data_IF_921935752965
#
_entry.id   IF_921935752965
#
_cell.length_a   1.000
_cell.length_b   1.000
_cell.length_c   1.000
_cell.angle_alpha   90.00
_cell.angle_beta   90.00
_cell.angle_gamma   90.00
#
_symmetry.space_group_name_H-M   'P 1'
#
loop_
_entity.id
_entity.type
_entity.pdbx_description
1 polymer ?
#
# COMPACT_ATOMS: atom_id res chain seq x y z
N UNK A 1 1.19 -10.91 17.00
CA UNK A 1 0.00 -9.99 16.34
C UNK A 1 -0.03 -10.30 14.80
N UNK A 2 -1.09 -10.75 14.23
CA UNK A 2 -1.25 -10.35 12.79
C UNK A 2 -1.09 -8.55 12.69
N UNK A 3 -0.53 -8.74 11.56
CA UNK A 3 -0.79 -7.07 10.42
C UNK A 3 -2.04 -7.38 10.35
N UNK A 4 -2.36 -5.95 9.52
CA UNK A 4 -3.71 -5.99 9.02
C UNK A 4 -3.63 -5.05 8.07
N UNK A 5 -4.62 -5.35 6.80
CA UNK A 5 -4.29 -4.31 5.74
C UNK A 5 -5.77 -3.61 6.11
N UNK A 6 -5.05 -1.97 6.43
CA UNK A 6 -5.77 -0.72 6.86
C UNK A 6 -6.33 -0.25 5.98
N UNK A 7 -7.25 0.35 6.09
CA UNK A 7 -8.14 1.56 4.51
C UNK A 7 -7.14 2.29 5.12
N UNK A 8 -6.61 3.11 4.38
CA UNK A 8 -6.00 4.42 4.59
C UNK A 8 -7.15 5.39 3.47
N UNK A 9 -7.56 6.90 4.28
CA UNK A 9 -8.59 7.08 3.62
C UNK A 9 -7.94 8.83 4.26
N UNK A 10 -8.44 10.28 2.98
CA UNK A 10 -8.28 11.62 3.76
C UNK A 10 -8.27 11.92 4.93
N UNK A 11 -9.12 11.37 5.71
CA UNK A 11 -9.18 11.59 6.83
C UNK A 11 -7.52 11.05 7.71
N UNK A 12 -7.34 9.96 7.19
CA UNK A 12 -6.41 9.35 8.38
C UNK A 12 -4.83 9.15 8.18
N UNK A 13 -4.77 10.03 6.78
CA UNK A 13 -3.70 9.00 6.05
C UNK A 13 -2.08 9.95 6.69
N UNK A 14 -2.33 11.46 7.17
CA UNK A 14 -1.68 12.22 7.70
C UNK A 14 -1.24 12.31 8.92
N UNK A 15 -1.85 11.47 9.71
CA UNK A 15 -1.56 10.82 11.31
C UNK A 15 -1.12 9.54 11.35
N UNK A 16 -1.75 8.83 10.58
CA UNK A 16 -1.45 7.17 10.53
C UNK A 16 -0.24 6.83 9.83
N UNK A 17 -0.06 7.37 8.52
CA UNK A 17 0.93 6.81 7.51
C UNK A 17 1.68 8.13 7.68
N UNK A 18 1.84 9.50 6.77
CA UNK A 18 2.59 10.28 6.57
C UNK A 18 3.35 10.75 8.09
N UNK A 19 3.40 10.63 9.50
CA UNK A 19 3.93 11.26 10.32
C UNK A 19 4.36 9.97 11.37
N UNK A 20 3.95 9.07 10.82
CA UNK A 20 4.36 7.29 11.50
C UNK A 20 5.92 7.19 11.04
N UNK A 21 6.50 6.71 12.74
CA UNK A 21 7.91 6.24 12.27
C UNK A 21 8.03 4.86 11.48
N UNK A 22 6.86 4.23 11.77
CA UNK A 22 6.93 2.67 10.80
C UNK A 22 7.14 2.53 9.28
N UNK A 23 7.02 1.45 9.17
CA UNK A 23 7.38 1.50 7.24
C UNK A 23 6.17 1.29 7.05
N UNK A 24 5.84 1.88 5.78
CA UNK A 24 4.36 1.38 5.10
C UNK A 24 4.43 1.11 3.59
N UNK A 25 3.59 0.06 3.36
CA UNK A 25 3.58 -0.70 2.34
C UNK A 25 1.97 -0.21 1.65
N UNK A 26 1.91 1.05 0.57
CA UNK A 26 0.49 1.63 0.56
C UNK A 26 0.08 1.51 -0.62
N UNK A 27 -1.08 0.43 -1.36
CA UNK A 27 -1.33 0.15 -2.26
C UNK A 27 -2.28 1.37 -2.86
N UNK A 28 -2.22 1.83 -4.11
CA UNK A 28 -3.47 2.90 -4.31
C UNK A 28 -4.20 2.57 -5.19
N UNK A 29 -5.74 1.87 -5.06
CA UNK A 29 -6.22 1.06 -6.25
C UNK A 29 -7.74 1.55 -6.57
N UNK A 30 -8.43 1.15 -7.45
CA UNK A 30 -9.70 1.59 -7.72
C UNK A 30 -10.49 0.30 -7.83
N UNK A 31 -10.86 -0.46 -6.93
CA UNK A 31 -11.66 -1.60 -6.93
C UNK A 31 -13.00 -1.98 -7.77
N UNK A 32 -13.48 -0.79 -7.54
CA UNK A 32 -15.04 -0.75 -8.43
C UNK A 32 -14.85 -0.63 -10.36
N UNK A 33 -13.38 -0.73 -10.78
CA UNK A 33 -13.45 -0.40 -12.14
C UNK A 33 -11.80 -1.47 -12.71
N UNK A 34 -11.14 -1.12 -11.41
CA UNK A 34 -9.89 -1.58 -12.31
C UNK A 34 -9.36 -3.28 -12.13
N UNK A 35 -9.68 -4.33 -12.95
CA UNK A 35 -9.55 -5.52 -13.06
C UNK A 35 -7.96 -5.93 -12.36
N UNK A 36 -6.77 -5.09 -12.39
CA UNK A 36 -5.84 -5.61 -12.06
C UNK A 36 -5.42 -5.55 -10.43
N UNK A 37 -6.00 -4.28 -10.32
CA UNK A 37 -6.54 -4.04 -8.82
C UNK A 37 -6.97 -5.06 -8.01
N UNK A 38 -8.37 -5.52 -8.22
CA UNK A 38 -8.78 -6.37 -8.24
C UNK A 38 -8.43 -7.75 -7.75
N UNK A 39 -7.05 -8.18 -9.09
CA UNK A 39 -6.28 -9.18 -8.57
C UNK A 39 -5.08 -8.94 -7.78
N UNK A 40 -4.82 -8.12 -7.11
CA UNK A 40 -3.45 -7.83 -6.49
C UNK A 40 -4.55 -7.65 -5.03
N UNK A 41 -5.47 -7.01 -4.87
CA UNK A 41 -6.12 -7.02 -3.21
C UNK A 41 -5.95 -8.38 -2.67
N UNK A 42 -6.52 -9.03 -2.87
CA UNK A 42 -6.60 -10.23 -2.32
C UNK A 42 -5.22 -10.77 -1.97
N UNK A 43 -3.97 -10.69 -2.62
CA UNK A 43 -2.36 -11.17 -2.12
C UNK A 43 -1.85 -10.01 -1.23
N UNK A 44 -2.46 -9.22 -1.31
CA UNK A 44 -1.57 -7.49 -0.14
C UNK A 44 -2.54 -8.24 0.89
N UNK A 45 -3.89 -8.71 0.63
CA UNK A 45 -4.67 -9.42 2.15
C UNK A 45 -4.17 -10.47 2.66
N UNK A 46 -3.54 -11.39 1.98
CA UNK A 46 -3.27 -12.64 2.47
C UNK A 46 -1.56 -12.00 3.07
N UNK A 47 -0.81 -11.09 2.31
CA UNK A 47 0.89 -10.81 2.84
C UNK A 47 0.38 -10.46 4.23
N UNK A 48 -0.72 -9.23 4.44
CA UNK A 48 -0.89 -8.96 5.72
C UNK A 48 -1.65 -9.59 6.88
N UNK A 49 -2.20 -10.17 6.77
CA UNK A 49 -2.93 -11.40 7.09
C UNK A 49 -2.21 -12.14 8.37
N UNK A 50 -1.49 -12.64 7.38
CA UNK A 50 -0.64 -13.80 7.69
C UNK A 50 1.30 -13.09 7.83
N UNK A 51 1.09 -11.96 8.04
CA UNK A 51 2.49 -11.16 8.64
C UNK A 51 3.66 -12.28 7.54
N UNK A 52 3.82 -11.91 6.54
CA UNK A 52 4.67 -12.38 5.90
C UNK A 52 5.57 -11.64 5.61
N UNK A 53 5.38 -10.43 5.70
CA UNK A 53 6.69 -9.49 5.89
C UNK A 53 6.75 -8.75 7.36
N UNK A 54 6.88 -9.41 8.17
CA UNK A 54 7.56 -8.78 9.81
C UNK A 54 8.25 -7.40 9.59
N UNK A 55 7.20 -5.72 10.53
CA UNK A 55 7.99 -5.35 10.83
C UNK A 55 7.17 -3.84 9.55
N UNK A 56 6.66 -4.10 8.52
CA UNK A 56 5.80 -3.52 7.41
C UNK A 56 4.21 -3.81 7.84
N UNK A 57 4.02 -2.20 8.29
CA UNK A 57 2.25 -2.19 8.03
C UNK A 57 1.76 -1.85 6.73
N UNK A 58 0.87 -2.79 6.53
CA UNK A 58 0.25 -2.50 4.93
C UNK A 58 -1.09 -1.53 5.16
N UNK A 59 -1.25 -0.42 3.82
CA UNK A 59 -2.59 0.12 3.46
C UNK A 59 -2.83 -0.17 2.35
N UNK A 60 -4.10 0.29 2.16
CA UNK A 60 -4.58 0.38 1.12
C UNK A 60 -6.10 1.60 0.40
N UNK A 61 -5.80 2.11 -0.31
CA UNK A 61 -6.06 3.55 -0.56
C UNK A 61 -7.33 3.45 -1.64
N UNK A 62 -8.54 3.86 -1.81
CA UNK A 62 -9.86 4.12 -2.64
C UNK A 62 -9.19 5.43 -3.49
N UNK A 63 -8.60 5.16 -4.50
CA UNK A 63 -8.23 6.66 -4.69
C UNK A 63 -9.16 7.42 -5.32
N UNK A 64 -10.43 6.68 -5.96
CA UNK A 64 -11.74 7.69 -6.05
C UNK A 64 -12.84 7.91 -5.66
N UNK A 65 -12.13 7.64 -4.22
CA UNK A 65 -12.87 7.71 -2.83
C UNK A 65 -12.64 8.24 -1.85
N UNK A 66 -12.68 7.57 -0.84
CA UNK A 66 -11.75 7.81 0.92
C UNK A 66 -10.62 8.21 0.54
N UNK A 67 -9.62 7.86 -0.25
CA UNK A 67 -8.44 8.67 -0.59
C UNK A 67 -7.72 9.43 -1.73
N UNK A 68 -8.82 9.93 -2.18
CA UNK A 68 -8.90 10.80 -3.60
C UNK A 68 -7.74 11.90 -3.03
N UNK A 69 -7.96 12.77 -1.79
CA UNK A 69 -6.79 13.84 -1.80
C UNK A 69 -5.47 13.22 -1.82
N UNK A 70 -5.46 12.18 -0.55
CA UNK A 70 -4.29 11.52 -0.44
C UNK A 70 -3.34 11.17 -1.77
N UNK A 71 -4.37 10.45 -2.18
CA UNK A 71 -3.78 9.95 -3.79
C UNK A 71 -3.25 11.23 -4.82
N UNK A 72 -3.96 12.10 -4.87
CA UNK A 72 -3.70 13.54 -5.63
C UNK A 72 -2.48 14.14 -5.03
N UNK A 73 -2.54 13.50 -3.87
CA UNK A 73 -1.14 14.18 -3.10
C UNK A 73 0.09 13.75 -3.51
N UNK A 74 -0.20 12.33 -3.91
CA UNK A 74 1.21 11.92 -4.06
C UNK A 74 1.33 11.52 -5.81
N UNK A 75 0.50 12.43 -6.34
CA UNK A 75 0.62 12.06 -8.10
C UNK A 75 0.14 10.83 -8.28
N UNK A 76 -0.55 10.32 -7.83
CA UNK A 76 -1.24 8.84 -8.50
C UNK A 76 -2.00 8.56 -9.33
N UNK A 77 -1.23 8.28 -10.75
CA UNK A 77 -1.94 8.43 -11.93
C UNK A 77 -2.38 7.33 -12.54
N UNK A 78 -1.69 6.22 -12.07
CA UNK A 78 -2.51 4.95 -12.81
C UNK A 78 -2.52 3.72 -11.71
N UNK A 79 -3.02 2.74 -11.63
CA UNK A 79 -3.45 1.62 -10.83
C UNK A 79 -3.59 0.47 -11.07
N UNK A 80 -3.07 -0.59 -10.07
CA UNK A 80 -2.76 -0.47 -8.91
C UNK A 80 -1.51 0.10 -8.62
N UNK A 81 -0.84 1.12 -8.07
CA UNK A 81 0.15 1.70 -7.99
C UNK A 81 1.01 1.18 -6.10
N UNK A 82 1.80 0.56 -6.25
CA UNK A 82 2.55 0.80 -4.15
C UNK A 82 3.30 1.07 -4.26
N UNK A 83 3.31 2.39 -3.20
CA UNK A 83 4.73 2.86 -2.35
C UNK A 83 4.98 2.22 -0.74
N UNK A 84 6.49 2.12 -0.90
CA UNK A 84 7.34 1.95 0.08
C UNK A 84 7.48 2.98 1.00
N UNK A 85 6.93 3.43 2.17
CA UNK A 85 7.02 4.46 2.41
C UNK A 85 7.92 4.72 4.04
N UNK A 86 8.23 5.92 4.49
CA UNK A 86 8.82 5.74 6.10
C UNK A 86 8.82 7.17 5.93
N UNK A 87 8.24 7.65 7.28
CA UNK A 87 8.70 9.40 7.81
C UNK A 87 8.17 10.33 6.82
N UNK A 88 7.12 9.45 5.93
CA UNK A 88 6.58 10.39 5.11
C UNK A 88 7.60 10.55 3.58
N UNK A 89 8.29 9.55 3.46
CA UNK A 89 9.08 9.85 2.10
C UNK A 89 8.88 8.16 1.52
N UNK A 90 8.41 8.57 0.28
CA UNK A 90 8.51 7.20 -0.39
C UNK A 90 9.31 6.72 -0.57
N UNK A 91 9.80 5.48 -0.43
CA UNK A 91 10.89 5.01 -0.46
C UNK A 91 11.68 3.93 -2.00
N UNK A 92 10.13 3.66 -2.85
CA UNK A 92 10.36 2.81 -3.93
C UNK A 92 8.78 2.37 -4.12
N UNK A 93 8.53 2.77 -5.14
CA UNK A 93 7.34 2.29 -6.30
C UNK A 93 7.12 1.42 -6.89
N UNK A 94 6.26 0.56 -7.14
CA UNK A 94 5.95 -0.56 -7.57
C UNK A 94 4.94 -0.20 -8.41
N UNK A 95 4.61 -0.55 -9.90
CA UNK A 95 3.57 -0.09 -11.00
C UNK A 95 2.68 -1.58 -11.17
N UNK A 96 1.43 -1.36 -10.92
CA UNK A 96 0.62 -2.48 -11.66
C UNK A 96 0.80 -3.71 -10.31
N UNK A 97 0.33 -4.87 -11.05
CA UNK A 97 -0.22 -6.16 -10.56
C UNK A 97 1.13 -7.01 -10.81
N UNK A 98 1.72 -7.93 -9.69
CA UNK A 98 3.12 -8.41 -9.71
C UNK A 98 2.07 -9.65 -8.57
N UNK A 99 2.51 -11.24 -9.17
CA UNK A 99 2.45 -12.02 -8.22
C UNK A 99 2.91 -12.09 -6.62
N UNK A 100 1.96 -12.39 -6.09
CA UNK A 100 2.63 -12.78 -4.20
C UNK A 100 4.04 -12.47 -4.32
N UNK A 101 5.07 -13.40 -4.82
CA UNK A 101 6.06 -13.60 -4.46
C UNK A 101 7.22 -12.67 -4.74
N UNK A 102 6.51 -11.68 -6.03
CA UNK A 102 7.49 -10.47 -6.73
C UNK A 102 7.20 -9.33 -6.02
N UNK A 103 5.76 -9.48 -4.87
CA UNK A 103 5.52 -8.46 -4.34
C UNK A 103 5.98 -8.52 -3.14
N UNK A 104 6.35 -9.53 -1.95
CA UNK A 104 7.09 -9.82 -1.21
C UNK A 104 8.59 -9.79 -1.32
N UNK A 105 9.02 -10.13 -2.39
CA UNK A 105 10.62 -9.66 -2.32
C UNK A 105 10.59 -7.98 -2.63
N UNK A 106 9.95 -7.07 -3.20
CA UNK A 106 10.10 -5.63 -3.69
C UNK A 106 9.74 -5.34 -2.77
N UNK A 107 9.15 -5.28 -1.40
CA UNK A 107 8.35 -4.65 -0.30
C UNK A 107 9.94 -5.42 0.83
N UNK A 108 10.22 -6.33 0.86
CA UNK A 108 11.45 -6.60 1.46
C UNK A 108 12.48 -5.73 1.46
N UNK A 109 12.95 -6.08 -0.13
CA UNK A 109 13.90 -4.82 -0.51
C UNK A 109 13.95 -3.79 -0.32
N UNK A 110 12.73 -3.45 -0.52
CA UNK A 110 12.50 -1.58 -0.27
C UNK A 110 12.66 -1.28 0.92
N UNK A 111 12.31 -1.87 1.61
CA UNK A 111 12.29 -1.82 3.27
C UNK A 111 13.07 -2.31 3.96
N UNK A 112 14.18 -3.13 3.30
CA UNK A 112 15.41 -3.27 3.70
C UNK A 112 15.44 -4.24 5.40
N UNK A 113 14.17 -5.23 5.21
CA UNK A 113 13.66 -5.77 5.92
C UNK A 113 14.02 -7.32 5.71
#
# INVERSE_FOLDING_TARGET
VMAELKQITDENYEKDVMQSEDIWCVTFSALSFCQPCKMLHPIIENIAKNDKVPGVKFGTVATEDTGLNFSTSLSIRNVPTTHIMSKGKILGTLPGFVPEKDFIEFVKKTAKV
#
